data_IF_076564758619
#
_entry.id   IF_076564758619
#
_cell.length_a   1.000
_cell.length_b   1.000
_cell.length_c   1.000
_cell.angle_alpha   90.00
_cell.angle_beta   90.00
_cell.angle_gamma   90.00
#
_symmetry.space_group_name_H-M   'P 1'
#
loop_
_entity.id
_entity.type
_entity.pdbx_description
1 polymer ?
#
# COMPACT_ATOMS: atom_id res chain seq x y z
N UNK A 1 -1.49 -41.22 -3.21
CA UNK A 1 -0.74 -39.85 -3.08
C UNK A 1 -0.69 -38.60 -4.30
N UNK A 2 -0.54 -39.16 -5.36
CA UNK A 2 -0.56 -38.90 -7.05
C UNK A 2 -1.66 -38.06 -7.27
N UNK A 3 -2.94 -39.06 -7.19
CA UNK A 3 -4.23 -38.63 -7.55
C UNK A 3 -5.12 -37.39 -6.13
N UNK A 4 -4.75 -37.33 -5.30
CA UNK A 4 -4.70 -36.52 -4.18
C UNK A 4 -3.57 -35.29 -4.78
N UNK A 5 -2.51 -35.27 -5.31
CA UNK A 5 -1.99 -34.04 -5.49
C UNK A 5 -3.10 -33.51 -6.57
N UNK A 6 -3.08 -34.02 -7.76
CA UNK A 6 -3.85 -33.91 -9.24
C UNK A 6 -5.15 -32.93 -8.56
N UNK A 7 -5.92 -33.54 -7.77
CA UNK A 7 -7.47 -33.14 -7.34
C UNK A 7 -6.65 -31.54 -6.31
N UNK A 8 -6.28 -31.69 -5.56
CA UNK A 8 -5.70 -30.69 -4.82
C UNK A 8 -5.17 -29.19 -5.82
N UNK A 9 -4.10 -29.47 -6.32
CA UNK A 9 -3.57 -28.55 -7.33
C UNK A 9 -4.58 -28.16 -8.27
N UNK A 10 -5.56 -29.07 -8.56
CA UNK A 10 -6.48 -28.70 -9.91
C UNK A 10 -7.60 -27.71 -9.06
N UNK A 11 -7.77 -27.93 -7.89
CA UNK A 11 -8.83 -27.67 -6.97
C UNK A 11 -8.14 -25.65 -6.56
N UNK A 12 -6.97 -25.95 -6.19
CA UNK A 12 -6.16 -24.32 -5.55
C UNK A 12 -5.71 -23.32 -7.64
N UNK A 13 -5.40 -24.06 -8.38
CA UNK A 13 -5.41 -23.73 -9.96
C UNK A 13 -7.02 -23.22 -9.88
N UNK A 14 -7.84 -23.67 -10.20
CA UNK A 14 -9.11 -22.62 -10.61
C UNK A 14 -10.03 -21.80 -9.06
N UNK A 15 -9.46 -21.58 -8.28
CA UNK A 15 -9.74 -20.73 -7.11
C UNK A 15 -8.80 -19.52 -7.31
N UNK A 16 -7.31 -20.39 -7.67
CA UNK A 16 -6.70 -18.80 -8.07
C UNK A 16 -6.74 -17.80 -8.75
N UNK A 17 -7.32 -18.56 -10.04
CA UNK A 17 -7.92 -18.25 -11.56
C UNK A 17 -9.34 -17.25 -10.75
N UNK A 18 -9.98 -17.49 -10.26
CA UNK A 18 -11.01 -16.69 -9.70
C UNK A 18 -10.72 -15.47 -8.72
N UNK A 19 -10.30 -16.31 -7.63
CA UNK A 19 -9.47 -15.00 -7.40
C UNK A 19 -9.14 -13.91 -7.69
N UNK A 20 -7.84 -14.16 -8.21
CA UNK A 20 -7.12 -12.91 -9.52
C UNK A 20 -7.75 -12.33 -10.30
N UNK A 21 -8.89 -12.82 -10.86
CA UNK A 21 -10.03 -11.99 -11.64
C UNK A 21 -10.58 -11.34 -11.00
N UNK A 22 -11.50 -11.60 -9.70
CA UNK A 22 -12.18 -10.71 -8.75
C UNK A 22 -11.26 -9.36 -8.12
N UNK A 23 -10.25 -9.90 -7.64
CA UNK A 23 -8.97 -8.83 -6.85
C UNK A 23 -9.08 -7.81 -8.22
N UNK A 24 -8.58 -8.28 -9.40
CA UNK A 24 -8.20 -7.59 -10.23
C UNK A 24 -9.31 -6.51 -10.93
N UNK A 25 -10.98 -7.08 -10.77
CA UNK A 25 -12.15 -6.13 -11.01
C UNK A 25 -12.07 -5.51 -10.04
N UNK A 26 -12.14 -5.53 -8.54
CA UNK A 26 -12.46 -4.93 -7.12
C UNK A 26 -11.43 -3.93 -7.52
N UNK A 27 -10.17 -4.06 -7.58
CA UNK A 27 -9.16 -2.46 -7.69
C UNK A 27 -9.57 -1.69 -8.27
N UNK A 28 -9.74 -2.03 -9.91
CA UNK A 28 -10.54 -1.22 -10.90
C UNK A 28 -11.42 -0.30 -10.49
N UNK A 29 -12.71 -1.23 -9.71
CA UNK A 29 -14.24 -0.49 -9.46
C UNK A 29 -14.08 0.23 -8.11
N UNK A 30 -12.77 -0.08 -7.29
CA UNK A 30 -12.37 0.70 -5.88
C UNK A 30 -11.93 2.25 -6.52
N UNK A 31 -10.92 1.74 -7.12
CA UNK A 31 -10.15 3.00 -7.89
C UNK A 31 -10.92 4.08 -8.42
N UNK A 32 -11.64 3.17 -9.33
CA UNK A 32 -12.77 4.37 -10.17
C UNK A 32 -13.59 5.40 -8.72
N UNK A 33 -13.86 4.31 -7.73
CA UNK A 33 -14.82 5.15 -6.56
C UNK A 33 -14.08 5.94 -5.78
N UNK A 34 -12.69 5.73 -5.64
CA UNK A 34 -11.65 6.46 -4.73
C UNK A 34 -11.42 8.02 -5.26
N UNK A 35 -11.05 7.75 -6.90
CA UNK A 35 -11.42 9.08 -7.59
C UNK A 35 -12.16 10.05 -7.25
N UNK A 36 -13.69 9.54 -7.76
CA UNK A 36 -15.07 10.41 -7.09
C UNK A 36 -14.83 10.70 -5.64
N UNK A 37 -14.27 10.38 -4.60
CA UNK A 37 -14.03 10.64 -3.33
C UNK A 37 -13.25 11.67 -2.88
N UNK A 38 -12.06 11.75 -4.31
CA UNK A 38 -11.12 12.44 -4.16
C UNK A 38 -11.38 13.92 -4.44
N UNK A 39 -12.54 14.19 -5.14
CA UNK A 39 -13.81 15.45 -5.71
C UNK A 39 -14.16 15.83 -4.11
N UNK A 40 -14.45 14.90 -3.20
CA UNK A 40 -14.89 15.06 -1.77
C UNK A 40 -13.82 15.61 -0.81
N UNK A 41 -12.57 15.73 -1.38
CA UNK A 41 -11.68 15.78 -0.13
C UNK A 41 -11.20 14.37 0.43
N UNK A 42 -11.13 13.54 -0.05
CA UNK A 42 -11.11 11.86 0.74
C UNK A 42 -10.60 11.62 -0.06
N UNK A 43 -9.07 11.44 0.44
CA UNK A 43 -8.01 10.73 -0.44
C UNK A 43 -7.75 9.49 -0.48
N UNK A 44 -7.90 8.43 -1.30
CA UNK A 44 -7.79 6.79 -0.97
C UNK A 44 -6.56 6.25 -2.01
N UNK A 45 -5.29 6.00 -1.22
CA UNK A 45 -4.20 5.57 -1.88
C UNK A 45 -3.94 3.73 -2.01
N UNK A 46 -4.50 3.48 -2.78
CA UNK A 46 -3.85 1.96 -2.52
C UNK A 46 -3.12 1.72 -3.38
N UNK A 47 -2.39 0.04 -3.21
CA UNK A 47 -1.10 -0.34 -3.97
C UNK A 47 -1.66 -0.20 -5.81
N UNK A 48 -0.30 -0.36 -6.39
CA UNK A 48 0.10 0.20 -7.47
C UNK A 48 -0.48 -0.39 -8.44
N UNK A 49 -0.63 -0.14 -9.48
CA UNK A 49 -1.79 -1.30 -10.87
C UNK A 49 -0.43 -1.92 -10.65
N UNK A 50 0.35 -1.63 -11.54
CA UNK A 50 1.05 -2.63 -11.58
C UNK A 50 1.63 -3.76 -10.56
N UNK A 51 1.43 -3.60 -9.13
CA UNK A 51 1.90 -4.03 -7.88
C UNK A 51 0.64 -5.66 -8.39
N UNK A 52 -0.93 -5.04 -8.70
CA UNK A 52 -2.11 -5.43 -8.67
C UNK A 52 -1.64 -6.66 -10.19
N UNK A 53 -1.22 -5.92 -11.39
CA UNK A 53 -0.92 -7.07 -12.46
C UNK A 53 -0.55 -8.04 -12.06
N UNK A 54 0.55 -8.12 -10.77
CA UNK A 54 1.46 -9.26 -10.66
C UNK A 54 0.96 -10.34 -9.89
N UNK A 55 -0.44 -9.84 -9.48
CA UNK A 55 -1.20 -11.34 -9.36
C UNK A 55 -1.83 -12.25 -10.66
N UNK A 56 -1.84 -11.39 -11.43
CA UNK A 56 -2.15 -12.57 -12.59
C UNK A 56 -0.92 -13.64 -12.52
N UNK A 57 0.16 -13.59 -12.27
CA UNK A 57 1.42 -14.48 -12.10
C UNK A 57 0.49 -15.77 -11.35
N UNK A 58 -0.25 -15.25 -9.94
CA UNK A 58 -0.49 -15.92 -9.10
C UNK A 58 -0.89 -18.01 -9.67
N UNK A 59 -1.72 -17.68 -10.41
CA UNK A 59 -2.49 -18.68 -11.41
C UNK A 59 -1.39 -19.72 -11.80
N UNK A 60 -0.21 -19.41 -12.12
CA UNK A 60 0.64 -19.81 -13.10
C UNK A 60 1.12 -21.46 -12.25
N UNK A 61 1.49 -20.83 -10.81
CA UNK A 61 2.17 -21.82 -10.02
C UNK A 61 1.20 -23.33 -10.23
N UNK A 62 0.23 -22.89 -9.11
CA UNK A 62 -0.90 -24.46 -9.08
C UNK A 62 -1.12 -24.83 -10.42
N UNK A 63 -1.44 -24.40 -11.64
CA UNK A 63 -1.29 -24.98 -12.90
C UNK A 63 -0.24 -25.30 -13.24
N UNK A 64 1.12 -25.23 -13.03
CA UNK A 64 2.46 -25.78 -13.74
C UNK A 64 2.46 -27.21 -12.12
N UNK A 65 1.84 -27.00 -10.83
CA UNK A 65 1.79 -28.04 -10.57
C UNK A 65 0.85 -29.06 -10.61
N UNK A 66 -0.39 -28.60 -11.43
CA UNK A 66 -1.38 -29.62 -11.93
C UNK A 66 -1.14 -30.36 -13.00
N UNK A 67 -0.21 -29.69 -13.96
CA UNK A 67 0.32 -30.23 -15.22
C UNK A 67 1.68 -31.32 -14.93
N UNK A 68 2.29 -30.46 -14.12
CA UNK A 68 3.57 -31.87 -13.55
C UNK A 68 2.86 -33.10 -12.61
N UNK A 69 1.47 -33.19 -12.15
CA UNK A 69 1.19 -34.47 -11.35
C UNK A 69 0.57 -35.19 -12.20
N UNK A 70 -0.07 -34.73 -13.44
CA UNK A 70 -0.62 -34.75 -14.61
C UNK A 70 0.41 -35.99 -15.44
N UNK A 71 1.13 -35.27 -16.13
CA UNK A 71 2.23 -35.90 -17.14
C UNK A 71 3.28 -36.75 -16.27
N UNK A 72 3.56 -36.47 -15.10
CA UNK A 72 4.72 -36.86 -14.50
C UNK A 72 4.32 -38.65 -13.45
N UNK A 73 4.78 -39.32 -13.79
CA UNK A 73 4.17 -40.61 -12.67
C UNK A 73 5.00 -40.71 -11.31
N UNK A 74 6.24 -39.46 -11.12
CA UNK A 74 6.88 -39.46 -10.21
C UNK A 74 7.70 -38.26 -9.50
N UNK A 75 6.16 -37.33 -10.04
CA UNK A 75 6.62 -36.28 -8.88
C UNK A 75 7.14 -36.00 -7.44
N UNK A 76 8.21 -35.61 -7.18
CA UNK A 76 8.49 -36.22 -5.65
C UNK A 76 8.13 -34.89 -4.91
N UNK A 77 8.01 -35.37 -3.62
CA UNK A 77 7.22 -34.94 -2.60
C UNK A 77 7.41 -33.64 -2.58
N UNK A 78 8.81 -33.50 -2.58
CA UNK A 78 9.22 -32.24 -2.00
C UNK A 78 9.32 -31.24 -2.81
N UNK A 79 8.40 -31.32 -4.54
CA UNK A 79 8.68 -30.21 -5.55
C UNK A 79 7.25 -29.89 -4.80
N UNK A 80 5.91 -30.92 -4.54
CA UNK A 80 4.99 -30.43 -4.49
C UNK A 80 4.82 -29.78 -2.65
N UNK A 81 5.83 -29.75 -2.13
CA UNK A 81 5.78 -29.24 -0.65
C UNK A 81 6.09 -27.81 -1.32
N UNK A 82 7.34 -27.26 -1.92
CA UNK A 82 7.39 -26.35 -2.08
C UNK A 82 6.49 -25.62 -3.26
N UNK A 83 5.28 -25.78 -3.85
CA UNK A 83 4.48 -25.56 -4.77
C UNK A 83 3.60 -24.83 -4.04
N UNK A 84 3.41 -25.72 -3.03
CA UNK A 84 2.60 -25.46 -1.80
C UNK A 84 3.14 -23.97 -0.93
N UNK A 85 4.14 -24.19 -0.91
CA UNK A 85 4.26 -23.11 0.78
C UNK A 85 4.61 -21.91 -0.38
N UNK A 86 5.15 -22.09 -1.64
CA UNK A 86 5.23 -20.47 -2.53
C UNK A 86 3.67 -19.90 -3.06
N UNK A 87 2.99 -21.00 -3.10
CA UNK A 87 1.40 -20.65 -3.57
C UNK A 87 0.60 -20.27 -2.26
N UNK A 88 0.86 -20.35 -1.10
CA UNK A 88 0.88 -19.89 0.43
C UNK A 88 1.11 -18.00 0.51
N UNK A 89 2.32 -18.04 -0.57
CA UNK A 89 3.43 -16.57 -0.11
C UNK A 89 2.06 -15.75 -1.27
N UNK A 90 1.89 -16.47 -2.67
CA UNK A 90 1.57 -15.95 -3.25
C UNK A 90 0.08 -14.77 -2.60
N UNK A 91 -0.93 -16.07 -1.97
CA UNK A 91 -2.21 -15.64 -1.63
C UNK A 91 -1.93 -14.59 0.00
N UNK A 92 -0.76 -14.53 0.30
CA UNK A 92 -0.09 -13.43 1.29
C UNK A 92 -0.44 -11.89 0.53
N UNK A 93 0.44 -11.81 -0.49
CA UNK A 93 0.69 -11.13 -1.59
C UNK A 93 -0.57 -10.61 -1.89
N UNK A 94 -1.39 -11.26 -2.80
CA UNK A 94 -2.71 -11.08 -3.02
C UNK A 94 -4.09 -10.65 -1.57
N UNK A 95 -3.82 -11.18 -0.33
CA UNK A 95 -4.38 -10.57 0.44
C UNK A 95 -3.79 -8.98 0.75
N UNK A 96 -2.80 -8.47 0.83
CA UNK A 96 -1.85 -7.20 0.81
C UNK A 96 -2.70 -6.35 0.05
N UNK A 97 -2.22 -7.07 -1.51
CA UNK A 97 -2.89 -5.79 -2.22
C UNK A 97 -4.44 -5.66 -2.59
N UNK A 98 -5.11 -6.61 -2.09
CA UNK A 98 -6.55 -6.38 -1.92
C UNK A 98 -6.92 -5.74 -0.30
N UNK A 99 -6.34 -5.71 0.21
CA UNK A 99 -6.52 -5.44 1.76
C UNK A 99 -6.25 -3.47 1.74
N UNK A 100 -4.83 -3.56 1.71
CA UNK A 100 -3.36 -2.02 1.80
C UNK A 100 -4.01 -0.80 0.72
N UNK A 101 -4.45 -0.02 2.03
CA UNK A 101 -4.69 1.28 1.80
C UNK A 101 -4.68 2.30 2.39
N UNK A 102 -4.16 3.77 2.24
CA UNK A 102 -4.13 4.62 2.96
C UNK A 102 -5.16 5.71 2.52
N UNK A 103 -6.27 5.93 3.07
CA UNK A 103 -7.16 7.00 3.64
C UNK A 103 -6.66 8.26 4.27
N UNK A 104 -6.79 9.58 3.43
CA UNK A 104 -6.90 10.63 4.30
C UNK A 104 -8.14 11.14 4.19
N UNK A 105 -8.53 11.61 5.18
CA UNK A 105 -10.07 12.08 5.39
C UNK A 105 -9.96 13.61 5.96
N UNK A 106 -11.17 14.73 6.13
CA UNK A 106 -11.10 15.49 7.05
C UNK A 106 -11.03 15.05 8.57
N UNK A 107 -11.76 13.91 8.78
CA UNK A 107 -11.38 13.75 10.13
C UNK A 107 -10.03 12.23 10.57
N UNK A 108 -8.79 12.63 10.26
CA UNK A 108 -7.64 11.32 9.87
C UNK A 108 -7.53 11.07 8.46
N UNK A 109 -6.58 10.27 9.18
CA UNK A 109 -5.46 9.25 8.25
C UNK A 109 -5.66 7.76 9.00
N UNK A 110 -6.54 7.19 8.09
CA UNK A 110 -6.54 6.24 8.36
C UNK A 110 -5.56 5.06 7.74
N UNK A 111 -4.98 4.38 8.04
CA UNK A 111 -4.21 3.26 7.11
C UNK A 111 -4.63 1.92 7.48
N UNK A 112 -4.57 0.79 6.48
CA UNK A 112 -4.70 -0.58 6.91
C UNK A 112 -3.96 -0.72 5.81
N UNK A 113 -2.37 -1.64 6.62
CA UNK A 113 -1.48 -2.87 5.41
C UNK A 113 -1.76 -4.11 5.72
N UNK A 114 -2.35 -4.62 6.86
CA UNK A 114 -2.58 -6.39 6.88
C UNK A 114 -3.50 -6.54 7.18
N UNK A 115 -3.73 -6.25 8.73
CA UNK A 115 -4.92 -5.95 9.82
C UNK A 115 -6.50 -6.16 9.24
N UNK A 116 -7.39 -6.89 9.86
CA UNK A 116 -8.65 -6.67 9.90
C UNK A 116 -9.51 -4.95 10.14
N UNK A 117 -8.62 -4.81 11.12
CA UNK A 117 -9.07 -3.58 11.78
C UNK A 117 -8.21 -2.39 11.09
N UNK A 118 -8.57 -1.12 10.71
CA UNK A 118 -8.02 0.23 10.10
C UNK A 118 -7.09 0.69 11.25
N UNK A 119 -5.89 0.80 11.37
CA UNK A 119 -5.39 2.26 12.41
C UNK A 119 -5.94 3.63 12.31
N UNK A 120 -5.95 4.08 13.17
CA UNK A 120 -7.25 5.80 12.75
C UNK A 120 -6.22 7.05 13.83
N UNK A 121 -5.60 7.69 12.79
CA UNK A 121 -5.03 8.72 13.31
C UNK A 121 -5.30 10.50 12.97
N UNK A 122 -5.71 10.98 14.07
CA UNK A 122 -6.09 12.66 13.46
C UNK A 122 -4.30 12.95 12.67
N UNK A 123 -5.04 14.26 11.38
CA UNK A 123 -4.15 14.67 11.30
C UNK A 123 -3.01 15.57 12.08
N UNK A 124 -3.58 16.13 13.01
CA UNK A 124 -2.62 16.69 14.18
C UNK A 124 -2.17 15.77 14.86
N UNK A 125 -2.12 14.30 14.90
CA UNK A 125 -1.13 13.54 15.70
C UNK A 125 0.23 13.63 15.26
N UNK A 126 0.74 14.12 13.88
CA UNK A 126 1.66 14.19 13.19
C UNK A 126 2.75 14.83 14.22
N UNK A 127 3.74 14.56 15.06
CA UNK A 127 4.72 15.27 15.47
C UNK A 127 5.73 14.76 14.54
N UNK A 128 6.21 13.89 13.45
CA UNK A 128 7.40 14.23 13.00
C UNK A 128 7.24 13.27 12.01
N UNK A 129 8.08 14.02 10.79
CA UNK A 129 8.50 13.37 9.84
C UNK A 129 10.09 13.47 9.37
N UNK A 130 10.54 11.90 9.39
CA UNK A 130 11.94 10.82 8.99
C UNK A 130 11.73 10.79 7.50
N UNK A 131 12.54 11.23 6.97
CA UNK A 131 13.45 11.13 5.81
C UNK A 131 14.53 10.04 5.56
N UNK A 132 14.56 8.91 5.43
CA UNK A 132 15.26 7.79 5.47
C UNK A 132 15.63 7.82 3.57
N UNK A 133 17.01 8.18 3.90
CA UNK A 133 18.17 8.12 2.29
C UNK A 133 18.42 6.67 2.45
N UNK A 134 18.16 6.06 1.35
CA UNK A 134 18.47 4.39 1.46
C UNK A 134 19.40 4.75 0.21
N UNK A 135 21.27 3.93 1.14
CA UNK A 135 22.37 4.13 0.52
C UNK A 135 22.35 3.72 -1.00
N UNK A 136 22.56 4.50 -2.09
CA UNK A 136 22.80 4.12 -3.56
C UNK A 136 21.31 3.69 -4.23
N UNK A 137 20.47 4.00 -4.29
CA UNK A 137 19.07 3.32 -4.99
C UNK A 137 17.84 4.57 -4.15
N UNK A 138 18.07 5.94 -5.11
CA UNK A 138 16.98 7.33 -4.62
C UNK A 138 15.40 6.65 -5.06
N UNK A 139 15.32 5.68 -5.46
CA UNK A 139 13.92 4.67 -5.92
C UNK A 139 13.29 3.90 -4.70
N UNK A 140 14.15 3.74 -3.66
CA UNK A 140 14.08 3.39 -2.21
C UNK A 140 14.20 4.25 -0.76
N UNK A 141 14.31 5.41 -0.89
CA UNK A 141 13.96 6.54 -0.30
C UNK A 141 12.39 6.19 0.48
N UNK A 142 12.65 6.10 2.35
CA UNK A 142 11.47 6.23 2.59
C UNK A 142 10.99 7.60 3.53
N UNK A 143 9.93 7.39 3.52
CA UNK A 143 9.68 8.86 4.38
C UNK A 143 8.29 8.06 5.61
N UNK A 144 8.71 7.94 7.22
CA UNK A 144 8.35 8.01 7.86
C UNK A 144 7.48 8.82 8.64
N UNK A 145 6.42 9.06 8.99
CA UNK A 145 5.62 9.75 9.85
C UNK A 145 5.27 9.27 11.57
N UNK A 146 5.45 9.91 12.54
CA UNK A 146 5.38 9.25 13.82
C UNK A 146 4.54 10.70 15.05
N UNK A 147 4.27 10.30 15.87
CA UNK A 147 3.26 10.47 16.82
C UNK A 147 4.58 10.91 18.30
N UNK A 148 4.50 11.68 18.69
CA UNK A 148 5.50 12.46 19.89
C UNK A 148 5.67 11.34 20.69
N UNK A 149 4.75 10.26 21.04
CA UNK A 149 5.22 9.05 21.76
C UNK A 149 6.26 8.18 21.00
N UNK A 150 6.13 9.06 19.33
CA UNK A 150 7.00 7.47 18.87
C UNK A 150 6.29 6.54 17.88
N UNK A 151 5.29 6.60 18.24
CA UNK A 151 4.70 5.60 17.28
C UNK A 151 4.14 5.65 15.91
N UNK A 152 4.23 4.72 14.81
CA UNK A 152 4.82 4.96 13.65
C UNK A 152 3.40 4.86 12.45
N UNK A 153 2.69 6.42 12.80
CA UNK A 153 1.57 6.61 12.01
C UNK A 153 1.43 6.15 10.12
N UNK A 154 2.34 6.30 9.78
CA UNK A 154 2.53 5.98 8.38
C UNK A 154 4.34 5.71 7.62
N UNK A 155 4.53 4.73 7.11
CA UNK A 155 5.75 4.84 5.71
C UNK A 155 5.79 4.34 5.07
N UNK A 156 5.91 5.07 3.95
CA UNK A 156 5.87 4.34 2.53
C UNK A 156 7.08 5.38 1.89
N UNK A 157 7.33 4.45 0.50
CA UNK A 157 8.68 5.42 -0.22
C UNK A 157 7.73 6.41 -1.04
N UNK A 158 8.33 7.36 -1.03
CA UNK A 158 7.91 8.59 -2.05
C UNK A 158 8.00 8.37 -3.43
N UNK A 159 8.85 7.68 -3.92
CA UNK A 159 9.33 7.52 -5.17
C UNK A 159 8.34 6.11 -6.11
N UNK A 160 8.47 5.12 -5.05
CA UNK A 160 8.11 3.78 -5.46
C UNK A 160 6.35 4.09 -5.77
N UNK A 161 5.37 4.88 -4.51
CA UNK A 161 4.36 4.90 -4.29
C UNK A 161 3.66 6.02 -5.02
N UNK A 162 4.10 6.80 -4.89
CA UNK A 162 4.23 8.50 -5.52
C UNK A 162 2.91 9.22 -4.78
N UNK A 163 3.38 8.82 -3.50
CA UNK A 163 2.00 9.62 -2.57
C UNK A 163 3.01 10.60 -1.72
N UNK A 164 2.83 11.51 -2.15
CA UNK A 164 3.52 13.09 -1.61
C UNK A 164 2.25 13.69 -0.65
N UNK A 165 0.66 13.26 -0.89
CA UNK A 165 -0.40 13.77 -0.54
C UNK A 165 0.09 14.19 1.26
N UNK A 166 0.68 13.20 1.96
CA UNK A 166 0.53 13.15 3.48
C UNK A 166 1.76 14.25 3.15
N UNK A 167 2.73 14.26 3.08
CA UNK A 167 4.19 15.33 2.89
C UNK A 167 3.56 16.78 2.65
N UNK A 168 2.92 16.95 1.35
CA UNK A 168 2.22 17.83 1.40
C UNK A 168 1.13 18.59 2.49
N UNK A 169 0.75 17.98 2.81
CA UNK A 169 -0.18 18.38 4.14
C UNK A 169 0.83 18.85 5.41
N UNK A 170 1.47 17.90 6.06
CA UNK A 170 3.00 18.20 6.40
C UNK A 170 3.30 19.59 6.19
N UNK A 171 4.25 19.59 4.85
CA UNK A 171 4.78 20.92 4.72
C UNK A 171 3.74 22.47 4.54
N UNK A 172 2.31 21.93 3.99
CA UNK A 172 1.67 22.68 4.42
C UNK A 172 1.68 23.87 6.27
N UNK A 173 1.39 22.79 6.47
CA UNK A 173 1.67 22.95 8.35
C UNK A 173 2.80 23.83 8.60
N UNK A 174 3.90 23.35 8.12
CA UNK A 174 5.28 23.51 8.63
C UNK A 174 5.32 25.36 7.56
N UNK A 175 4.74 25.39 6.31
CA UNK A 175 5.05 26.61 6.10
C UNK A 175 3.87 27.74 6.34
N UNK A 176 2.61 27.13 6.53
CA UNK A 176 1.25 28.05 7.42
C UNK A 176 0.70 28.40 8.97
N UNK A 177 1.61 27.32 8.98
CA UNK A 177 1.80 27.34 10.83
C UNK A 177 0.36 26.86 11.11
N UNK A 178 -0.22 26.24 10.69
CA UNK A 178 -1.24 25.50 10.96
C UNK A 178 -1.80 24.23 10.17
N UNK A 179 -2.84 23.38 10.50
CA UNK A 179 -3.11 21.85 9.49
C UNK A 179 -4.22 22.69 8.40
N UNK A 180 -3.79 21.97 7.26
CA UNK A 180 -4.97 22.60 6.34
C UNK A 180 -6.69 22.25 6.79
N UNK A 181 -6.90 22.99 6.77
CA UNK A 181 -8.88 22.74 6.57
C UNK A 181 -9.20 21.90 5.54
N UNK A 182 -9.11 20.88 5.06
CA UNK A 182 -9.73 20.02 4.16
C UNK A 182 -11.69 20.01 3.54
N UNK A 183 -11.92 20.86 4.52
CA UNK A 183 -12.93 21.48 3.58
C UNK A 183 -13.47 22.64 3.23
N UNK A 184 -11.97 23.74 3.25
CA UNK A 184 -11.55 25.02 2.77
C UNK A 184 -11.04 24.51 1.06
N UNK A 185 -11.99 25.15 0.44
CA UNK A 185 -11.10 24.76 -1.09
C UNK A 185 -9.75 25.30 -1.59
N UNK A 186 -9.69 26.34 -1.25
CA UNK A 186 -8.25 27.33 -0.95
C UNK A 186 -7.31 26.57 -0.30
N UNK A 187 -7.62 26.01 0.82
CA UNK A 187 -6.17 25.26 1.50
C UNK A 187 -5.98 23.57 0.85
N UNK A 188 -7.51 23.29 0.19
CA UNK A 188 -7.06 21.95 -1.24
C UNK A 188 -6.14 22.57 -1.78
N UNK A 189 -6.77 23.50 -2.49
CA UNK A 189 -5.97 23.55 -3.70
C UNK A 189 -4.25 24.68 -3.06
N UNK A 190 -4.17 24.71 -1.97
CA UNK A 190 -2.26 24.87 -1.92
C UNK A 190 -1.81 23.28 -1.93
N UNK A 191 -2.52 22.28 -0.86
CA UNK A 191 -1.95 20.98 -0.91
C UNK A 191 -2.03 20.36 -2.45
N UNK A 192 -2.66 20.88 -2.70
CA UNK A 192 -2.76 19.77 -4.52
C UNK A 192 -1.40 20.53 -4.92
N UNK A 193 -1.33 21.77 -4.94
CA UNK A 193 -0.14 22.23 -5.49
C UNK A 193 1.44 21.85 -4.93
N UNK A 194 1.18 21.80 -3.25
CA UNK A 194 2.47 20.89 -2.70
C UNK A 194 2.45 19.66 -3.42
N UNK A 195 1.51 18.49 -3.48
CA UNK A 195 1.19 16.74 -4.31
C UNK A 195 1.74 17.09 -5.20
N UNK A 196 2.58 17.35 -5.53
CA UNK A 196 3.80 16.69 -6.52
C UNK A 196 5.67 16.27 -5.54
N UNK A 197 6.46 15.48 -6.59
CA UNK A 197 7.30 14.97 -5.85
C UNK A 197 8.83 16.03 -6.43
N UNK A 198 8.60 17.02 -7.07
CA UNK A 198 9.54 17.82 -7.41
C UNK A 198 9.42 18.76 -6.48
N UNK A 199 8.27 19.16 -6.03
CA UNK A 199 8.56 20.31 -4.71
C UNK A 199 8.90 19.46 -3.23
N UNK A 200 8.20 18.07 -3.35
CA UNK A 200 7.96 18.12 -1.84
C UNK A 200 9.05 17.59 -1.52
N UNK A 201 9.46 16.29 -2.64
CA UNK A 201 10.77 15.20 -1.73
C UNK A 201 11.86 16.13 -1.27
N UNK A 202 12.77 16.99 -2.32
CA UNK A 202 13.91 17.79 -1.80
C UNK A 202 13.95 18.66 -0.75
N UNK A 203 12.25 18.88 -0.32
CA UNK A 203 12.10 19.56 0.87
C UNK A 203 12.70 19.18 2.41
N UNK A 204 11.51 18.36 2.30
CA UNK A 204 11.99 16.91 3.20
C UNK A 204 13.32 16.21 3.02
N UNK A 205 13.44 15.69 2.07
CA UNK A 205 15.13 14.99 1.76
C UNK A 205 16.31 15.99 2.64
N UNK A 206 16.14 17.73 1.85
CA UNK A 206 17.23 18.49 2.49
C UNK A 206 17.12 18.76 4.17
N UNK A 207 16.05 18.53 4.88
CA UNK A 207 16.06 18.48 6.46
C UNK A 207 16.05 17.47 6.45
N UNK A 208 15.90 15.94 6.26
CA UNK A 208 16.49 14.83 6.82
C UNK A 208 15.25 14.69 8.35
N UNK A 209 15.07 15.73 9.13
CA UNK A 209 13.96 15.10 10.24
C UNK A 209 13.46 16.83 10.42
N UNK A 210 11.81 16.45 10.58
CA UNK A 210 11.09 17.63 11.28
C UNK A 210 10.73 17.49 12.68
N UNK A 211 10.18 17.64 13.62
CA UNK A 211 9.81 17.19 14.97
C UNK A 211 9.15 18.65 15.52
N UNK A 212 7.96 18.39 16.36
CA UNK A 212 6.90 19.23 17.24
C UNK A 212 5.93 19.93 16.36
N UNK A 213 5.38 19.38 15.37
CA UNK A 213 4.54 19.53 14.44
C UNK A 213 2.75 19.04 14.88
N UNK A 214 2.72 18.48 16.01
CA UNK A 214 1.77 17.99 16.92
C UNK A 214 0.96 18.91 17.96
N UNK A 215 -0.01 18.89 17.36
CA UNK A 215 -1.33 20.07 18.12
C UNK A 215 -1.83 19.22 19.46
N UNK A 216 -1.84 18.20 19.60
CA UNK A 216 -2.36 16.54 20.10
C UNK A 216 -1.00 15.99 20.91
N UNK A 217 -1.63 16.03 22.34
CA UNK A 217 -0.45 14.73 22.82
C UNK A 217 -1.11 13.85 22.55
N UNK A 218 -0.49 12.45 21.87
CA UNK A 218 -0.72 11.48 21.70
C UNK A 218 0.50 10.11 22.23
#
# INVERSE_FOLDING_TARGET
MRIFFIIFSGIIFALSVISTVYIIIRYEINRRQDKKKEAQGIYIKRVTRAETLLCLFIPMFPCLAFIANIQSENVNIWANTVNIIFVFFCYLYARYVFVAYVKLSPEGIEQRVWSANPTRYPINAIDSIVYYETLNIEDQDMVGFYTRSGEQIAAFGPMTHKNYRLMAIVRFRIEQERWPDMNNPTDVAQVDKLDNGYMTIPYFRGREKVTGLADVDM
#
